data_IF_870569910689
#
_entry.id   IF_870569910689
#
_cell.length_a   1.000
_cell.length_b   1.000
_cell.length_c   1.000
_cell.angle_alpha   90.00
_cell.angle_beta   90.00
_cell.angle_gamma   90.00
#
_symmetry.space_group_name_H-M   'P 1'
#
loop_
_entity.id
_entity.type
_entity.pdbx_description
1 polymer ?
#
# COMPACT_ATOMS: atom_id res chain seq x y z
N UNK A 1 97.11 -22.94 -12.56
CA UNK A 1 96.36 -23.40 -11.31
C UNK A 1 94.87 -22.66 -11.67
N UNK A 2 94.04 -24.31 -11.52
CA UNK A 2 92.56 -24.13 -12.05
C UNK A 2 91.78 -23.52 -10.73
N UNK A 3 90.47 -23.02 -10.73
CA UNK A 3 89.14 -23.25 -10.02
C UNK A 3 89.48 -22.14 -9.49
N UNK A 4 87.61 -21.55 -9.18
CA UNK A 4 86.46 -21.58 -10.21
C UNK A 4 85.76 -20.16 -9.86
N UNK A 5 84.92 -20.47 -10.85
CA UNK A 5 83.34 -18.82 -11.02
C UNK A 5 82.33 -19.68 -9.57
N UNK A 6 82.25 -18.93 -9.29
CA UNK A 6 80.74 -19.36 -7.97
C UNK A 6 79.37 -18.44 -8.17
N UNK A 7 78.79 -18.96 -8.55
CA UNK A 7 77.58 -18.17 -8.69
C UNK A 7 76.65 -17.46 -7.79
N UNK A 8 75.94 -16.73 -8.33
CA UNK A 8 74.52 -16.17 -7.63
C UNK A 8 74.44 -16.14 -5.65
N UNK A 9 74.45 -14.85 -5.53
CA UNK A 9 73.64 -14.53 -4.49
C UNK A 9 73.18 -13.07 -4.90
N UNK A 10 72.20 -12.84 -5.59
CA UNK A 10 71.41 -11.94 -5.82
C UNK A 10 70.31 -11.86 -3.97
N UNK A 11 70.91 -10.91 -3.05
CA UNK A 11 70.29 -11.02 -1.88
C UNK A 11 68.89 -10.20 -2.25
N UNK A 12 67.53 -11.31 -2.32
CA UNK A 12 66.46 -10.52 -2.54
C UNK A 12 66.46 -10.22 -0.64
N UNK A 13 66.73 -8.80 -0.42
CA UNK A 13 66.13 -8.30 0.47
C UNK A 13 65.03 -8.42 0.58
N UNK A 14 64.70 -9.07 1.19
CA UNK A 14 62.88 -9.37 1.60
C UNK A 14 62.47 -8.33 2.92
N UNK A 15 62.14 -7.18 2.06
CA UNK A 15 61.44 -6.29 3.53
C UNK A 15 60.87 -7.58 3.99
N UNK A 16 60.75 -7.40 5.34
CA UNK A 16 59.92 -8.01 6.49
C UNK A 16 59.17 -7.05 6.59
N UNK A 17 58.18 -7.32 6.44
CA UNK A 17 56.52 -6.92 6.77
C UNK A 17 57.00 -5.43 6.89
N UNK A 18 56.75 -4.68 5.59
CA UNK A 18 56.02 -3.90 6.01
C UNK A 18 54.27 -3.95 6.00
N UNK A 19 54.47 -3.95 7.30
CA UNK A 19 53.05 -3.81 8.06
C UNK A 19 52.93 -2.47 7.32
N UNK A 20 51.67 -2.71 6.58
CA UNK A 20 50.59 -1.78 6.10
C UNK A 20 50.09 -1.90 7.05
N UNK A 21 50.68 -0.53 7.89
CA UNK A 21 50.13 0.15 9.18
C UNK A 21 49.10 1.00 8.10
N UNK A 22 48.06 0.12 8.79
CA UNK A 22 46.44 1.20 8.23
C UNK A 22 47.00 2.55 8.89
N UNK A 23 46.88 2.87 7.52
CA UNK A 23 46.77 4.55 8.42
C UNK A 23 45.28 4.91 8.65
N UNK A 24 45.59 4.92 9.87
CA UNK A 24 44.54 6.08 10.41
C UNK A 24 44.86 7.46 10.08
N UNK A 25 44.25 7.68 9.08
CA UNK A 25 43.30 8.56 8.55
C UNK A 25 42.78 9.14 9.15
N UNK A 26 42.55 10.24 10.16
CA UNK A 26 41.60 10.81 10.49
C UNK A 26 40.69 11.02 9.79
N UNK A 27 39.11 11.08 10.15
CA UNK A 27 38.13 11.89 9.53
C UNK A 27 37.67 12.71 9.88
N UNK A 28 39.09 13.98 9.37
CA UNK A 28 39.17 15.66 9.45
C UNK A 28 37.84 15.97 8.82
N UNK A 29 37.31 15.27 7.69
CA UNK A 29 36.42 15.34 6.95
C UNK A 29 35.44 14.79 6.58
N UNK A 30 33.86 14.34 6.93
CA UNK A 30 32.94 13.52 6.22
C UNK A 30 31.94 14.66 5.45
N UNK A 31 31.29 14.34 4.47
CA UNK A 31 30.58 14.91 3.20
C UNK A 31 29.81 15.24 4.36
N UNK A 32 28.86 16.82 3.66
CA UNK A 32 27.17 17.00 4.29
C UNK A 32 26.44 16.28 4.69
N UNK A 33 25.84 15.74 5.56
CA UNK A 33 25.12 15.17 6.21
C UNK A 33 25.25 13.68 6.11
N UNK A 34 26.76 13.89 6.84
CA UNK A 34 27.31 12.77 7.37
C UNK A 34 28.60 12.84 8.47
N UNK A 35 28.50 11.82 9.30
CA UNK A 35 29.34 11.72 10.64
C UNK A 35 30.33 10.80 10.82
N UNK A 36 31.48 11.02 11.84
CA UNK A 36 32.64 10.04 11.49
C UNK A 36 32.15 8.78 12.52
N UNK A 37 32.53 7.69 12.44
CA UNK A 37 32.28 6.78 13.57
C UNK A 37 33.38 6.44 12.98
N UNK A 38 33.96 5.54 14.91
CA UNK A 38 35.18 5.03 15.23
C UNK A 38 36.67 5.41 15.03
N UNK A 39 36.05 6.96 14.36
CA UNK A 39 37.55 7.48 14.05
C UNK A 39 38.09 7.35 12.76
N UNK A 40 37.35 6.25 11.73
CA UNK A 40 38.23 5.03 10.83
C UNK A 40 37.27 5.15 9.19
N UNK A 41 35.70 5.59 9.64
CA UNK A 41 34.88 5.57 8.27
C UNK A 41 33.49 6.70 8.39
N UNK A 42 33.15 7.41 7.75
CA UNK A 42 31.90 8.16 7.82
C UNK A 42 30.96 7.27 7.14
N UNK A 43 29.95 7.95 8.18
CA UNK A 43 28.16 7.35 7.75
C UNK A 43 27.52 7.96 7.50
N UNK A 44 26.07 8.36 6.89
CA UNK A 44 25.31 9.36 6.60
C UNK A 44 24.51 8.93 7.93
N UNK A 45 23.97 10.45 8.61
CA UNK A 45 22.96 11.43 9.31
C UNK A 45 21.80 10.50 8.72
N UNK A 46 20.78 10.08 9.86
CA UNK A 46 19.40 10.00 9.45
C UNK A 46 18.70 10.26 8.50
N UNK A 47 18.21 9.79 7.73
CA UNK A 47 17.01 10.69 6.44
C UNK A 47 18.35 10.53 5.17
N UNK A 48 19.44 10.23 5.39
CA UNK A 48 20.55 10.02 3.81
C UNK A 48 21.25 9.15 3.64
N UNK A 49 21.05 8.58 2.42
CA UNK A 49 21.87 7.68 1.60
C UNK A 49 22.96 8.05 1.42
N UNK A 50 24.04 7.08 1.35
CA UNK A 50 25.09 7.08 0.31
C UNK A 50 25.34 7.07 -0.85
N UNK A 51 25.58 7.80 -1.89
CA UNK A 51 25.89 7.19 -3.59
C UNK A 51 25.90 5.93 -4.19
N UNK A 52 26.41 5.14 -3.51
CA UNK A 52 26.90 3.86 -3.43
C UNK A 52 25.54 2.58 -2.77
N UNK A 53 25.06 3.38 -1.89
CA UNK A 53 23.95 2.26 -0.71
C UNK A 53 24.89 1.94 0.40
N UNK A 54 26.46 2.13 0.41
CA UNK A 54 27.05 1.35 1.62
C UNK A 54 26.99 2.91 2.61
N UNK A 55 26.70 2.12 4.05
CA UNK A 55 26.44 1.90 5.39
C UNK A 55 27.90 2.80 5.51
N UNK A 56 28.74 2.28 5.68
CA UNK A 56 30.30 2.98 5.94
C UNK A 56 31.11 2.93 4.96
N UNK A 57 31.55 4.39 4.68
CA UNK A 57 32.66 4.51 3.46
C UNK A 57 34.11 5.60 4.07
N UNK A 58 34.83 5.67 3.17
CA UNK A 58 35.75 6.94 3.18
C UNK A 58 35.57 8.21 2.46
N UNK A 59 35.61 9.38 3.15
CA UNK A 59 35.90 10.71 2.35
C UNK A 59 37.17 10.66 1.76
N UNK A 60 36.97 11.82 0.53
CA UNK A 60 35.85 11.88 -0.19
C UNK A 60 35.12 11.63 -1.78
N UNK A 61 35.01 10.35 -1.34
CA UNK A 61 34.50 9.55 -2.77
C UNK A 61 33.20 9.50 -2.97
N UNK A 62 32.55 9.97 -1.70
CA UNK A 62 31.09 9.33 -1.57
C UNK A 62 30.02 10.69 -0.86
N UNK A 63 29.38 10.81 -1.39
CA UNK A 63 28.01 11.83 -1.01
C UNK A 63 27.15 11.66 -0.25
N UNK A 64 26.12 11.70 0.80
CA UNK A 64 25.22 11.67 1.57
C UNK A 64 23.81 12.48 0.58
N UNK A 65 23.06 11.71 -0.03
CA UNK A 65 21.91 12.03 -0.49
C UNK A 65 20.70 12.07 0.22
N UNK A 66 19.71 12.66 0.60
CA UNK A 66 18.55 12.86 1.31
C UNK A 66 17.72 11.58 0.32
N UNK A 67 17.46 11.01 1.43
CA UNK A 67 16.48 9.49 0.95
C UNK A 67 15.14 10.39 1.00
N UNK A 68 14.51 10.41 -0.64
CA UNK A 68 13.19 10.66 -0.77
C UNK A 68 11.78 9.87 -0.03
N UNK A 69 11.37 9.70 1.17
CA UNK A 69 10.52 8.46 1.77
C UNK A 69 9.46 9.06 0.95
N UNK A 70 8.99 9.37 0.16
CA UNK A 70 7.67 9.84 -0.54
C UNK A 70 7.49 9.03 -1.97
N UNK A 71 9.23 8.70 -2.31
CA UNK A 71 9.14 7.54 -3.67
C UNK A 71 9.06 6.09 -3.37
N UNK A 72 9.36 5.44 -4.38
CA UNK A 72 9.93 4.46 -4.38
C UNK A 72 11.36 4.19 -4.56
N UNK A 73 11.50 2.71 -2.86
CA UNK A 73 11.28 1.97 -2.71
C UNK A 73 10.47 1.65 -1.45
N UNK A 74 10.72 3.13 -0.99
CA UNK A 74 9.86 3.37 0.54
C UNK A 74 8.43 3.88 -0.02
N UNK A 75 8.27 4.84 -0.52
CA UNK A 75 7.04 5.61 -0.87
C UNK A 75 6.07 5.77 0.13
N UNK A 76 6.23 6.39 1.80
CA UNK A 76 5.58 6.20 2.57
C UNK A 76 3.98 7.06 2.60
N UNK A 77 2.72 5.97 3.10
CA UNK A 77 1.67 6.32 3.00
C UNK A 77 0.72 7.37 3.94
N UNK A 78 0.87 8.91 4.03
CA UNK A 78 0.19 9.66 5.10
C UNK A 78 -1.34 9.52 5.22
N UNK A 79 -2.27 8.49 5.01
CA UNK A 79 -3.72 8.47 5.26
C UNK A 79 -4.21 9.09 4.31
N UNK A 80 -5.80 8.76 4.57
CA UNK A 80 -6.32 9.86 3.53
C UNK A 80 -6.50 10.95 3.54
N UNK A 81 -7.13 11.87 2.52
CA UNK A 81 -6.35 13.00 2.31
C UNK A 81 -5.62 13.81 2.47
N UNK A 82 -4.27 12.88 2.61
CA UNK A 82 -3.15 13.82 2.85
C UNK A 82 -2.14 13.29 1.62
N UNK A 83 -1.17 13.67 1.78
CA UNK A 83 -0.13 13.83 0.47
C UNK A 83 1.19 13.63 1.72
N UNK A 84 2.10 12.99 1.06
CA UNK A 84 3.79 13.00 1.48
C UNK A 84 4.50 14.10 0.96
N UNK A 85 4.83 14.94 1.42
CA UNK A 85 6.21 16.16 1.10
C UNK A 85 7.05 15.07 1.73
N UNK A 86 8.09 15.01 0.60
CA UNK A 86 9.67 15.09 0.91
C UNK A 86 10.56 16.55 1.72
N UNK A 87 10.56 16.30 2.63
CA UNK A 87 11.86 17.56 3.04
C UNK A 87 13.44 17.29 3.54
N UNK A 88 14.34 18.02 3.38
CA UNK A 88 15.71 17.37 3.51
C UNK A 88 16.14 16.68 4.57
N UNK A 89 16.29 15.37 4.96
CA UNK A 89 16.90 14.50 6.06
C UNK A 89 15.44 14.30 6.39
N UNK A 90 14.35 14.15 6.09
CA UNK A 90 12.93 13.61 6.34
C UNK A 90 11.85 13.69 5.35
N UNK A 91 10.29 13.83 6.24
CA UNK A 91 9.17 13.95 5.15
C UNK A 91 7.70 14.27 6.28
N UNK A 92 7.35 14.71 5.80
CA UNK A 92 6.21 15.28 6.73
C UNK A 92 4.69 14.79 5.72
N UNK A 93 3.64 14.50 6.31
CA UNK A 93 2.40 14.19 5.51
C UNK A 93 1.38 15.74 5.76
N UNK A 94 0.75 16.06 4.73
CA UNK A 94 0.04 17.33 4.15
C UNK A 94 -1.43 17.04 4.03
N UNK A 95 -2.18 17.78 4.72
CA UNK A 95 -3.87 17.47 4.38
C UNK A 95 -4.17 18.18 2.56
N UNK A 96 -4.30 17.32 2.22
CA UNK A 96 -4.57 17.83 0.61
C UNK A 96 -5.56 19.23 0.46
N UNK A 97 -5.47 19.97 -0.39
CA UNK A 97 -6.14 21.09 -0.47
C UNK A 97 -7.82 21.31 -0.50
N UNK A 98 -8.43 21.77 0.84
CA UNK A 98 -9.80 21.59 0.80
C UNK A 98 -10.10 20.79 2.42
N UNK A 99 -9.11 20.26 2.92
CA UNK A 99 -8.78 19.20 4.17
C UNK A 99 -7.80 20.31 5.30
N UNK A 100 -8.29 19.86 6.25
CA UNK A 100 -7.31 20.43 7.56
C UNK A 100 -7.98 19.14 8.59
N UNK A 101 -7.00 19.31 9.59
CA UNK A 101 -6.48 18.43 10.57
C UNK A 101 -7.65 19.38 11.69
N UNK A 102 -8.10 17.80 12.73
CA UNK A 102 -9.08 18.75 13.68
C UNK A 102 -8.52 19.89 14.78
N UNK A 103 -7.07 20.40 14.66
CA UNK A 103 -6.71 20.87 15.36
C UNK A 103 -6.32 22.73 14.43
N UNK A 104 -7.16 22.27 12.64
CA UNK A 104 -6.85 23.17 12.17
C UNK A 104 -5.77 23.40 11.29
N UNK A 105 -4.78 23.13 12.01
CA UNK A 105 -3.21 22.49 11.36
C UNK A 105 -3.35 21.73 9.67
N UNK A 106 -2.55 22.04 9.03
CA UNK A 106 -2.39 20.87 7.85
C UNK A 106 -1.55 20.14 7.87
N UNK A 107 -0.20 19.89 8.36
CA UNK A 107 0.52 19.28 8.00
C UNK A 107 0.92 18.50 10.07
N UNK A 108 1.11 17.21 9.41
CA UNK A 108 1.65 15.70 10.56
C UNK A 108 2.84 15.09 10.47
N UNK A 109 2.92 13.91 10.82
CA UNK A 109 4.39 13.52 10.74
C UNK A 109 4.31 11.99 10.19
N UNK A 110 3.13 11.34 10.83
CA UNK A 110 2.94 10.06 10.48
C UNK A 110 1.15 9.54 10.00
N UNK A 111 1.15 8.63 9.14
CA UNK A 111 -0.29 8.18 9.06
C UNK A 111 -0.98 7.81 9.79
N UNK A 112 -0.51 7.79 11.88
CA UNK A 112 -1.53 7.42 12.60
C UNK A 112 -2.04 8.92 12.97
N UNK A 113 -1.62 10.27 12.73
CA UNK A 113 -2.18 11.52 13.51
C UNK A 113 -2.74 11.84 12.30
N UNK A 114 -3.07 11.41 11.27
CA UNK A 114 -3.92 11.58 9.74
C UNK A 114 -5.41 11.55 10.60
N UNK A 115 -5.70 12.74 10.52
CA UNK A 115 -7.06 14.13 11.22
C UNK A 115 -7.88 14.40 9.97
N UNK A 116 -7.27 14.50 8.94
CA UNK A 116 -7.81 15.72 7.70
C UNK A 116 -9.08 15.15 7.47
N UNK A 117 -9.96 16.81 7.48
CA UNK A 117 -11.21 16.65 7.53
C UNK A 117 -11.65 17.47 6.24
N UNK A 118 -12.45 17.59 5.41
CA UNK A 118 -12.67 18.39 4.68
C UNK A 118 -13.65 19.72 4.92
N UNK A 119 -13.13 21.20 4.66
CA UNK A 119 -13.50 22.54 5.21
C UNK A 119 -15.09 22.57 5.04
N UNK A 120 -15.40 22.44 3.52
CA UNK A 120 -17.02 22.30 3.65
C UNK A 120 -17.92 21.25 3.86
N UNK A 121 -17.81 20.37 5.27
CA UNK A 121 -18.99 19.43 5.13
C UNK A 121 -19.84 20.23 6.63
N UNK A 122 -19.66 21.33 6.66
CA UNK A 122 -20.78 22.63 7.43
C UNK A 122 -21.69 22.52 6.87
N UNK A 123 -23.03 21.36 6.63
CA UNK A 123 -24.37 21.63 6.27
C UNK A 123 -24.75 19.98 4.96
N UNK A 124 -24.72 19.32 5.20
CA UNK A 124 -25.99 18.29 4.23
C UNK A 124 -25.55 17.05 5.13
N UNK A 125 -26.61 16.17 5.18
CA UNK A 125 -26.56 15.46 5.67
C UNK A 125 -25.92 14.27 5.50
N UNK A 126 -25.04 13.92 6.34
CA UNK A 126 -23.41 13.17 6.13
C UNK A 126 -23.89 11.66 5.54
N UNK A 127 -23.90 11.45 4.35
CA UNK A 127 -24.06 10.17 3.51
C UNK A 127 -22.30 9.39 4.35
N UNK A 128 -21.20 10.07 4.53
CA UNK A 128 -20.03 9.54 5.41
C UNK A 128 -20.31 8.88 6.84
N UNK A 129 -21.67 9.23 7.40
CA UNK A 129 -21.74 9.16 8.42
C UNK A 129 -22.92 7.79 8.60
N UNK A 130 -23.43 7.68 7.60
CA UNK A 130 -24.45 6.48 7.44
C UNK A 130 -23.59 5.28 6.68
N UNK A 131 -22.68 5.83 5.58
CA UNK A 131 -21.62 4.86 5.21
C UNK A 131 -20.84 4.31 6.01
N UNK A 132 -20.05 5.20 7.45
CA UNK A 132 -19.61 4.24 8.38
C UNK A 132 -20.38 3.84 9.42
N UNK A 133 -21.79 3.77 9.70
CA UNK A 133 -22.38 3.06 10.55
C UNK A 133 -22.34 1.44 9.12
N UNK A 134 -22.43 1.49 7.73
CA UNK A 134 -22.89 0.49 7.64
C UNK A 134 -21.24 -0.34 7.72
N UNK A 135 -20.42 0.11 7.21
CA UNK A 135 -19.11 -0.43 7.57
C UNK A 135 -19.13 -0.97 9.65
N UNK A 136 -19.26 -0.33 9.91
CA UNK A 136 -19.22 -1.05 11.27
C UNK A 136 -20.34 -1.84 11.74
N UNK A 137 -21.65 -1.87 11.08
CA UNK A 137 -22.61 -2.94 11.54
C UNK A 137 -22.12 -4.21 10.34
N UNK A 138 -21.30 -4.36 9.67
CA UNK A 138 -20.87 -5.29 8.62
C UNK A 138 -19.76 -6.17 9.85
N UNK A 139 -18.32 -5.50 10.09
CA UNK A 139 -17.40 -5.45 10.76
C UNK A 139 -18.18 -6.33 12.34
N UNK A 140 -18.79 -6.19 12.74
CA UNK A 140 -20.17 -6.82 13.90
C UNK A 140 -19.79 -8.49 13.35
N UNK A 141 -20.79 -8.75 11.88
CA UNK A 141 -21.17 -9.86 11.37
C UNK A 141 -19.95 -10.58 10.86
N UNK A 142 -19.15 -10.09 10.43
CA UNK A 142 -17.68 -10.76 9.67
C UNK A 142 -16.73 -11.01 10.95
N UNK A 143 -16.59 -10.45 12.25
CA UNK A 143 -16.39 -11.19 13.22
C UNK A 143 -16.84 -12.45 14.28
N UNK A 144 -17.58 -12.37 14.19
CA UNK A 144 -19.12 -13.34 15.19
C UNK A 144 -18.56 -14.73 14.67
N UNK A 145 -17.59 -15.21 15.64
CA UNK A 145 -17.17 -16.47 15.55
C UNK A 145 -17.75 -17.52 15.60
N UNK A 146 -19.06 -17.51 16.76
CA UNK A 146 -20.31 -18.16 16.37
C UNK A 146 -21.31 -18.54 15.52
N UNK A 147 -21.45 -17.28 14.51
CA UNK A 147 -22.15 -17.46 13.46
C UNK A 147 -21.81 -18.45 12.52
N UNK A 148 -20.27 -18.04 12.12
CA UNK A 148 -19.30 -19.00 11.03
C UNK A 148 -18.97 -20.14 11.94
N UNK A 149 -18.67 -20.70 12.79
CA UNK A 149 -18.45 -22.13 12.92
C UNK A 149 -19.63 -22.82 13.17
N UNK A 150 -20.69 -22.93 12.99
CA UNK A 150 -21.74 -24.25 13.27
C UNK A 150 -22.79 -24.53 11.83
N UNK A 151 -22.07 -23.53 10.51
CA UNK A 151 -22.67 -23.90 9.53
C UNK A 151 -22.37 -25.00 8.08
N UNK A 152 -22.83 -25.38 7.65
CA UNK A 152 -22.12 -26.29 6.37
C UNK A 152 -21.22 -25.58 5.41
N UNK A 153 -20.28 -25.88 4.46
CA UNK A 153 -19.79 -25.15 3.43
C UNK A 153 -20.84 -24.68 2.87
N UNK A 154 -21.93 -24.80 1.99
CA UNK A 154 -22.61 -24.19 1.42
C UNK A 154 -23.40 -23.40 2.08
N UNK A 155 -23.89 -23.40 3.04
CA UNK A 155 -24.58 -22.28 4.77
C UNK A 155 -23.53 -21.13 4.73
N UNK A 156 -22.26 -21.24 4.73
CA UNK A 156 -21.18 -20.20 4.99
C UNK A 156 -20.75 -19.36 3.44
N UNK A 157 -20.84 -20.39 2.65
CA UNK A 157 -21.02 -20.13 1.08
C UNK A 157 -22.03 -18.80 0.76
N UNK A 158 -23.11 -19.35 1.14
CA UNK A 158 -25.02 -18.48 0.84
C UNK A 158 -24.87 -17.05 1.64
N UNK A 159 -24.13 -17.29 3.31
CA UNK A 159 -24.65 -16.28 4.06
C UNK A 159 -23.25 -15.45 3.77
N UNK A 160 -21.99 -15.83 3.20
CA UNK A 160 -21.16 -15.20 2.65
C UNK A 160 -21.61 -13.49 1.55
N UNK A 161 -22.32 -15.09 1.06
CA UNK A 161 -22.69 -14.27 -0.39
C UNK A 161 -24.05 -13.01 -0.22
N UNK A 162 -24.92 -13.29 0.71
CA UNK A 162 -26.14 -12.48 1.19
C UNK A 162 -25.14 -11.47 1.78
N UNK A 163 -24.11 -11.61 2.64
CA UNK A 163 -23.65 -10.40 3.19
C UNK A 163 -22.54 -9.02 2.36
N UNK A 164 -22.32 -10.07 1.19
CA UNK A 164 -21.44 -9.09 0.56
C UNK A 164 -22.34 -8.31 -0.70
N UNK A 165 -23.66 -8.79 -1.15
CA UNK A 165 -24.34 -8.37 -2.11
C UNK A 165 -25.50 -6.99 -1.10
N UNK A 166 -25.70 -7.46 0.55
CA UNK A 166 -26.46 -6.60 1.39
C UNK A 166 -24.95 -5.22 1.11
N UNK A 167 -24.00 -5.21 1.51
CA UNK A 167 -22.64 -4.81 1.85
C UNK A 167 -22.95 -3.68 0.92
N UNK A 168 -22.98 -4.37 -1.02
CA UNK A 168 -23.27 -3.39 -1.97
C UNK A 168 -24.07 -2.50 -2.73
N UNK A 169 -25.40 -3.35 -1.43
CA UNK A 169 -26.85 -2.68 -2.34
C UNK A 169 -26.35 -1.01 -1.64
N UNK A 170 -26.53 -1.82 0.01
CA UNK A 170 -26.54 -0.55 0.88
C UNK A 170 -25.50 0.71 0.80
N UNK A 171 -23.82 0.05 0.53
CA UNK A 171 -22.88 1.47 -0.02
C UNK A 171 -23.58 2.15 -1.23
N UNK A 172 -24.07 1.52 -1.98
CA UNK A 172 -24.59 2.67 -3.47
C UNK A 172 -25.60 3.15 -3.18
N UNK A 173 -26.38 2.55 -2.16
CA UNK A 173 -27.36 3.85 -1.96
C UNK A 173 -27.26 4.78 -0.98
N UNK A 174 -26.95 4.55 -0.23
CA UNK A 174 -25.46 5.80 0.85
C UNK A 174 -25.08 6.92 -0.11
N UNK A 175 -24.48 6.12 -1.04
CA UNK A 175 -23.55 6.88 -2.20
C UNK A 175 -24.69 7.57 -3.16
N UNK A 176 -25.83 7.78 -3.41
CA UNK A 176 -26.33 8.13 -4.53
C UNK A 176 -27.32 8.68 -3.93
N UNK A 177 -27.96 9.06 -2.43
CA UNK A 177 -28.56 9.86 -1.60
C UNK A 177 -27.47 11.19 -1.82
N UNK A 178 -26.24 11.09 -1.60
CA UNK A 178 -25.17 12.42 -1.38
C UNK A 178 -24.46 12.51 -2.95
N UNK A 179 -25.11 12.88 -4.09
CA UNK A 179 -24.61 13.16 -5.58
C UNK A 179 -23.84 13.94 -5.35
N UNK A 180 -23.63 15.19 -4.02
CA UNK A 180 -22.86 16.34 -4.33
C UNK A 180 -21.58 15.51 -3.60
N UNK A 181 -21.42 14.79 -3.07
CA UNK A 181 -20.26 13.98 -2.56
C UNK A 181 -19.88 12.92 -3.90
N UNK A 182 -19.09 13.38 -4.80
CA UNK A 182 -18.99 12.64 -5.75
C UNK A 182 -18.06 11.43 -5.01
N UNK A 183 -16.72 11.52 -4.71
CA UNK A 183 -16.14 10.03 -3.60
C UNK A 183 -16.09 10.23 -2.55
N UNK A 184 -16.82 8.40 -1.85
CA UNK A 184 -17.32 8.82 -0.34
C UNK A 184 -16.09 7.39 0.05
N UNK A 185 -15.11 7.50 1.10
CA UNK A 185 -14.09 6.73 1.65
C UNK A 185 -14.10 6.36 2.84
N UNK A 186 -14.74 4.76 3.72
CA UNK A 186 -14.60 4.92 4.62
C UNK A 186 -14.37 3.20 4.14
N UNK A 187 -13.21 3.07 6.16
CA UNK A 187 -12.29 2.00 5.96
C UNK A 187 -11.96 1.55 7.71
N UNK A 188 -12.68 0.38 7.95
CA UNK A 188 -11.82 0.05 9.51
C UNK A 188 -11.13 -1.20 9.10
N UNK A 189 -10.77 -2.03 10.11
CA UNK A 189 -9.89 -3.31 10.23
C UNK A 189 -10.69 -4.37 9.25
N UNK A 190 -11.32 -4.51 8.92
CA UNK A 190 -12.39 -5.55 8.26
C UNK A 190 -13.14 -5.45 6.57
N UNK A 191 -13.50 -4.01 6.83
CA UNK A 191 -13.95 -3.88 5.63
C UNK A 191 -13.57 -1.98 5.16
N UNK A 192 -12.89 -1.99 3.80
CA UNK A 192 -12.84 -1.15 3.28
C UNK A 192 -13.39 -0.81 2.13
N UNK A 193 -14.25 0.78 1.62
CA UNK A 193 -15.22 1.11 0.83
C UNK A 193 -14.75 2.44 0.35
N UNK A 194 -14.94 2.47 -1.16
CA UNK A 194 -14.39 3.45 -1.72
C UNK A 194 -15.54 3.52 -3.03
N UNK A 195 -16.38 4.44 -2.95
CA UNK A 195 -17.17 5.15 -3.98
C UNK A 195 -17.27 6.28 -4.65
N UNK A 196 -17.70 5.65 -5.98
CA UNK A 196 -17.81 7.48 -6.87
C UNK A 196 -19.37 7.47 -7.42
N UNK A 197 -19.90 9.05 -7.37
CA UNK A 197 -20.56 8.66 -8.34
C UNK A 197 -20.64 9.93 -9.53
N UNK A 198 -21.34 9.26 -10.04
CA UNK A 198 -21.10 10.03 -11.71
C UNK A 198 -22.51 10.62 -11.86
N UNK A 199 -22.55 12.44 -12.13
CA UNK A 199 -23.72 12.84 -12.40
C UNK A 199 -23.71 13.69 -13.39
N UNK A 200 -22.92 13.91 -14.14
CA UNK A 200 -22.48 14.75 -15.73
C UNK A 200 -22.70 13.51 -16.46
N UNK A 201 -22.82 12.63 -16.71
CA UNK A 201 -22.85 11.79 -17.91
C UNK A 201 -21.80 11.70 -18.47
N UNK A 202 -20.72 11.66 -17.84
CA UNK A 202 -19.39 11.60 -18.28
C UNK A 202 -18.40 12.42 -19.17
N UNK A 203 -19.06 13.76 -18.91
CA UNK A 203 -18.67 15.24 -19.73
C UNK A 203 -17.18 15.30 -19.26
N UNK A 204 -16.76 15.59 -18.59
CA UNK A 204 -15.51 15.51 -17.68
C UNK A 204 -14.48 14.86 -17.66
N UNK A 205 -14.70 13.79 -17.95
CA UNK A 205 -13.84 12.24 -17.96
C UNK A 205 -14.30 10.83 -18.81
N UNK A 206 -13.56 11.07 -20.19
CA UNK A 206 -13.56 9.73 -21.23
C UNK A 206 -12.40 9.23 -20.04
N UNK A 207 -12.35 9.05 -19.36
CA UNK A 207 -11.22 7.98 -18.36
C UNK A 207 -11.71 6.97 -17.77
N UNK A 208 -10.76 5.93 -17.70
CA UNK A 208 -11.15 4.96 -16.58
C UNK A 208 -11.13 5.09 -15.00
N UNK A 209 -12.22 5.20 -14.33
CA UNK A 209 -11.93 5.52 -12.67
C UNK A 209 -10.96 4.30 -12.05
N UNK A 210 -10.01 4.64 -11.25
CA UNK A 210 -9.48 4.32 -10.64
C UNK A 210 -9.99 4.05 -9.19
N UNK A 211 -10.62 3.01 -8.81
CA UNK A 211 -10.57 3.05 -7.09
C UNK A 211 -10.08 2.29 -6.61
N UNK A 212 -9.31 2.49 -4.97
CA UNK A 212 -8.73 1.77 -4.50
C UNK A 212 -9.23 1.43 -3.09
N UNK A 213 -9.12 0.05 -1.86
CA UNK A 213 -9.36 -0.12 -0.73
C UNK A 213 -8.17 -1.08 -0.73
N UNK A 214 -7.47 -0.43 0.23
CA UNK A 214 -5.86 -0.73 1.12
C UNK A 214 -4.98 -0.87 -0.22
N UNK A 215 -5.04 -1.93 -0.39
CA UNK A 215 -3.93 -2.87 -1.14
C UNK A 215 -4.42 -3.36 -2.28
N UNK A 216 -5.63 -2.90 -2.74
CA UNK A 216 -6.33 -3.33 -4.12
C UNK A 216 -7.05 -2.49 -5.02
N UNK A 217 -7.37 -2.38 -6.18
CA UNK A 217 -7.87 -1.37 -6.96
C UNK A 217 -8.76 -1.78 -8.29
N UNK A 218 -9.21 -1.02 -8.31
CA UNK A 218 -10.48 -1.65 -9.92
C UNK A 218 -10.26 -0.20 -10.43
N UNK A 219 -10.27 -0.47 -12.08
CA UNK A 219 -10.26 0.39 -13.05
C UNK A 219 -11.74 0.27 -14.15
N UNK A 220 -12.31 0.77 -13.75
CA UNK A 220 -13.88 0.88 -14.66
C UNK A 220 -13.83 2.18 -15.49
N UNK A 221 -14.33 1.78 -16.78
CA UNK A 221 -14.89 2.62 -17.88
C UNK A 221 -16.00 3.90 -17.17
N UNK A 222 -15.76 4.79 -17.48
CA UNK A 222 -17.13 5.75 -16.79
C UNK A 222 -18.08 5.06 -17.42
N UNK A 223 -18.33 4.99 -18.82
CA UNK A 223 -19.62 4.68 -19.32
C UNK A 223 -19.84 3.28 -19.40
N UNK A 224 -19.27 2.64 -18.73
CA UNK A 224 -19.57 1.65 -17.94
C UNK A 224 -20.44 1.36 -16.90
N UNK A 225 -19.99 2.68 -15.88
CA UNK A 225 -21.00 3.32 -14.70
C UNK A 225 -22.30 4.00 -15.16
N UNK A 226 -22.53 5.02 -16.27
CA UNK A 226 -23.35 5.42 -16.56
C UNK A 226 -24.38 4.33 -17.15
N UNK A 227 -24.39 3.31 -17.50
CA UNK A 227 -24.85 2.23 -18.14
C UNK A 227 -26.31 2.90 -19.55
N UNK A 228 -25.94 3.72 -20.07
CA UNK A 228 -26.65 4.70 -21.09
C UNK A 228 -27.28 5.99 -20.75
N UNK A 229 -28.02 6.40 -21.51
CA UNK A 229 -28.90 7.75 -21.10
C UNK A 229 -29.73 7.64 -19.70
N UNK A 230 -29.77 7.75 -18.58
CA UNK A 230 -30.61 7.81 -17.34
C UNK A 230 -30.39 9.27 -17.12
N UNK A 231 -31.47 9.35 -16.54
CA UNK A 231 -32.06 10.52 -15.77
C UNK A 231 -31.70 10.41 -14.24
N UNK A 232 -30.62 10.96 -13.64
CA UNK A 232 -30.33 10.68 -12.17
C UNK A 232 -28.60 10.27 -12.18
N UNK A 233 -28.01 10.11 -10.81
CA UNK A 233 -26.64 9.97 -10.60
C UNK A 233 -26.24 8.61 -11.20
N UNK A 234 -25.41 8.03 -11.50
CA UNK A 234 -25.02 6.43 -11.45
C UNK A 234 -23.58 6.44 -10.39
N UNK A 235 -23.36 5.66 -9.90
CA UNK A 235 -22.47 5.03 -8.97
C UNK A 235 -21.74 4.18 -8.96
N UNK A 236 -20.26 3.88 -8.44
CA UNK A 236 -19.58 2.70 -8.43
C UNK A 236 -19.08 2.32 -7.34
N UNK A 237 -19.06 1.41 -6.64
CA UNK A 237 -18.43 0.92 -5.12
C UNK A 237 -17.11 -0.04 -5.43
N UNK A 238 -16.43 0.03 -4.84
CA UNK A 238 -15.27 -1.13 -4.57
C UNK A 238 -15.19 -0.75 -3.54
N UNK A 239 -15.03 -2.52 -2.81
CA UNK A 239 -15.15 -3.01 -1.40
C UNK A 239 -13.93 -3.80 -1.18
N UNK A 240 -13.21 -3.91 -0.14
CA UNK A 240 -12.21 -4.75 0.38
C UNK A 240 -12.56 -5.16 1.69
N UNK A 241 -12.83 -6.84 1.76
CA UNK A 241 -12.73 -7.22 3.60
C UNK A 241 -11.63 -8.23 3.47
N UNK A 242 -11.14 -8.01 3.96
CA UNK A 242 -10.12 -8.06 5.01
C UNK A 242 -10.09 -9.33 5.82
N UNK A 243 -11.45 -9.73 6.73
CA UNK A 243 -11.71 -10.65 7.45
C UNK A 243 -12.23 -11.76 6.70
N UNK A 244 -12.57 -11.99 5.48
CA UNK A 244 -13.70 -12.56 5.08
C UNK A 244 -12.76 -13.95 4.63
N UNK A 245 -11.36 -13.75 4.20
CA UNK A 245 -10.20 -14.72 3.88
C UNK A 245 -10.30 -15.56 4.67
N UNK A 246 -10.12 -15.53 6.16
CA UNK A 246 -10.26 -16.42 7.94
C UNK A 246 -11.47 -17.19 7.40
N UNK A 247 -12.87 -16.52 6.79
CA UNK A 247 -14.11 -17.66 7.45
C UNK A 247 -13.70 -18.34 5.38
N UNK A 248 -13.28 -18.47 4.87
CA UNK A 248 -13.06 -18.85 3.56
C UNK A 248 -11.71 -19.62 3.00
N UNK A 249 -11.16 -20.51 4.14
CA UNK A 249 -10.36 -20.82 4.35
C UNK A 249 -10.18 -21.74 3.80
N UNK A 250 -8.65 -22.81 3.56
CA UNK A 250 -8.37 -23.96 3.03
C UNK A 250 -9.11 -24.97 2.88
N UNK A 251 -10.03 -25.53 4.08
CA UNK A 251 -11.14 -26.70 4.34
C UNK A 251 -12.38 -25.84 3.81
N UNK A 252 -12.50 -24.89 2.75
CA UNK A 252 -13.84 -24.45 2.29
C UNK A 252 -13.27 -24.94 0.43
N UNK A 253 -12.30 -24.61 0.31
CA UNK A 253 -11.59 -24.95 -1.23
C UNK A 253 -11.81 -26.80 -1.22
N UNK A 254 -12.82 -27.66 -2.27
CA UNK A 254 -12.69 -29.06 -1.81
C UNK A 254 -11.73 -29.86 -2.45
N UNK A 255 -10.68 -29.45 -3.13
CA UNK A 255 -10.07 -30.56 -3.72
C UNK A 255 -8.20 -29.99 -3.66
N UNK A 256 -8.23 -29.82 -2.52
CA UNK A 256 -6.31 -29.77 -2.28
C UNK A 256 -6.28 -31.49 -2.40
N UNK A 257 -5.38 -32.01 -2.43
CA UNK A 257 -5.23 -33.20 -1.75
C UNK A 257 -4.25 -32.73 -0.58
N UNK A 258 -4.18 -34.04 0.58
CA UNK A 258 -4.08 -33.21 2.40
C UNK A 258 -2.54 -32.81 2.24
N UNK A 259 -1.65 -32.86 1.06
CA UNK A 259 -0.01 -32.29 1.19
C UNK A 259 -0.02 -31.03 0.90
N UNK A 260 -1.31 -30.29 0.07
CA UNK A 260 -1.22 -29.10 -0.86
C UNK A 260 -2.69 -28.61 -0.49
N UNK A 261 -3.26 -27.65 0.43
CA UNK A 261 -3.59 -27.29 1.17
C UNK A 261 -3.71 -25.91 0.39
N UNK A 262 -4.88 -25.66 -0.40
CA UNK A 262 -4.84 -24.33 -1.27
C UNK A 262 -5.69 -23.09 -0.41
N UNK A 263 -5.01 -22.27 -0.60
CA UNK A 263 -5.34 -20.70 0.28
C UNK A 263 -5.94 -19.97 -0.70
N UNK A 264 -6.36 -18.66 0.16
CA UNK A 264 -6.79 -17.40 -0.46
C UNK A 264 -5.61 -16.66 -0.26
N UNK A 265 -4.91 -16.28 -1.29
CA UNK A 265 -3.32 -15.44 -1.07
C UNK A 265 -3.80 -13.54 -1.05
N UNK A 266 -5.33 -13.35 -1.21
CA UNK A 266 -6.00 -12.14 -1.29
C UNK A 266 -7.06 -11.83 -0.54
N UNK A 267 -7.28 -10.65 -0.37
CA UNK A 267 -8.31 -10.10 -0.04
C UNK A 267 -9.57 -10.04 -0.78
N UNK A 268 -10.89 -10.81 -0.40
CA UNK A 268 -12.32 -10.70 -0.81
C UNK A 268 -12.43 -9.34 -1.62
N UNK A 269 -12.20 -8.88 -2.46
CA UNK A 269 -13.05 -7.52 -3.27
C UNK A 269 -14.27 -7.33 -3.62
N UNK A 270 -14.94 -6.68 -3.99
CA UNK A 270 -16.48 -6.62 -5.09
C UNK A 270 -16.35 -4.99 -5.51
N UNK A 271 -16.88 -5.19 -6.85
CA UNK A 271 -16.82 -4.20 -7.60
C UNK A 271 -18.26 -3.93 -8.16
N UNK A 272 -19.32 -2.90 -7.65
CA UNK A 272 -20.86 -2.97 -8.02
C UNK A 272 -21.20 -1.62 -8.51
N UNK A 273 -21.84 -1.64 -9.56
CA UNK A 273 -22.61 -0.23 -9.70
C UNK A 273 -24.12 -0.04 -9.68
N UNK A 274 -24.48 0.81 -9.51
CA UNK A 274 -25.56 1.35 -9.50
C UNK A 274 -26.40 2.32 -10.34
N UNK A 275 -27.29 2.32 -10.91
CA UNK A 275 -28.61 1.71 -10.71
C UNK A 275 -28.14 0.21 -11.44
N UNK A 276 -28.43 -0.92 -10.62
CA UNK A 276 -28.21 -2.43 -10.99
C UNK A 276 -29.05 -2.46 -12.55
N UNK A 277 -28.67 -2.92 -13.57
CA UNK A 277 -28.88 -3.55 -14.84
C UNK A 277 -28.82 -4.33 -15.56
N UNK A 278 -29.26 -5.37 -16.74
CA UNK A 278 -28.62 -6.10 -17.12
C UNK A 278 -28.30 -5.67 -18.88
N UNK A 279 -26.63 -5.53 -18.04
CA UNK A 279 -25.86 -4.86 -19.48
C UNK A 279 -24.82 -5.23 -19.56
N UNK A 280 -24.19 -6.17 -20.26
CA UNK A 280 -22.65 -6.29 -20.38
C UNK A 280 -21.87 -5.47 -20.56
N UNK A 281 -20.77 -5.01 -19.54
CA UNK A 281 -19.91 -4.11 -19.51
C UNK A 281 -19.10 -4.06 -21.08
N UNK A 282 -19.52 -3.23 -21.44
CA UNK A 282 -19.13 -2.57 -22.68
C UNK A 282 -17.20 -2.84 -22.42
N UNK A 283 -16.31 -2.24 -21.80
CA UNK A 283 -14.64 -2.73 -21.58
C UNK A 283 -14.76 -3.60 -20.22
N UNK A 284 -13.23 -4.19 -20.77
CA UNK A 284 -13.04 -4.98 -19.88
C UNK A 284 -12.30 -3.94 -18.41
N UNK A 285 -13.20 -4.22 -17.09
CA UNK A 285 -12.93 -4.16 -15.87
C UNK A 285 -11.49 -4.82 -15.68
N UNK A 286 -10.76 -4.15 -15.08
CA UNK A 286 -9.55 -4.63 -13.98
C UNK A 286 -9.14 -4.09 -13.02
N UNK A 287 -9.27 -5.60 -12.58
CA UNK A 287 -9.10 -5.96 -11.23
C UNK A 287 -7.62 -6.34 -10.56
N UNK A 288 -7.31 -5.23 -9.62
CA UNK A 288 -5.91 -5.57 -9.24
C UNK A 288 -5.67 -6.01 -7.89
N UNK A 289 -4.71 -7.08 -7.49
CA UNK A 289 -4.88 -7.50 -6.10
C UNK A 289 -3.42 -7.15 -5.14
N UNK A 290 -3.30 -7.24 -4.31
CA UNK A 290 -1.98 -7.37 -3.41
C UNK A 290 -1.80 -8.56 -2.56
N UNK A 291 -0.73 -9.62 -3.17
CA UNK A 291 -0.72 -11.35 -2.58
C UNK A 291 -0.49 -11.01 -1.12
N UNK A 292 -1.31 -11.33 -0.14
CA UNK A 292 -0.76 -11.67 1.16
C UNK A 292 0.66 -12.37 1.83
N UNK A 293 1.04 -13.52 1.38
CA UNK A 293 1.85 -14.12 0.88
C UNK A 293 3.04 -13.38 -0.48
N UNK A 294 4.24 -13.35 -0.19
CA UNK A 294 5.22 -13.03 -1.67
C UNK A 294 5.97 -14.26 -1.07
N UNK A 295 5.77 -15.08 -1.91
CA UNK A 295 7.05 -16.45 -1.67
C UNK A 295 8.00 -16.23 -1.79
N UNK A 296 8.88 -15.79 -0.88
CA UNK A 296 10.36 -15.77 -0.12
C UNK A 296 10.89 -17.40 -0.18
N UNK A 297 11.73 -17.29 -1.45
CA UNK A 297 13.10 -17.87 -1.32
C UNK A 297 12.74 -19.71 -0.24
N UNK A 298 12.88 -20.73 -1.15
CA UNK A 298 12.92 -21.87 -0.44
C UNK A 298 11.45 -22.39 0.35
N UNK A 299 10.89 -22.94 0.17
CA UNK A 299 9.68 -23.67 0.44
C UNK A 299 9.56 -24.90 -0.95
N UNK A 300 9.18 -26.18 -0.85
CA UNK A 300 8.62 -27.02 -1.88
C UNK A 300 7.49 -26.73 -2.28
N UNK A 301 7.17 -28.11 -3.16
CA UNK A 301 5.97 -27.34 -4.23
C UNK A 301 4.75 -27.16 -3.44
N UNK A 302 4.37 -25.84 -3.19
CA UNK A 302 3.14 -25.26 -3.47
C UNK A 302 2.97 -24.66 -3.64
N UNK A 303 2.23 -24.16 -4.68
CA UNK A 303 2.18 -23.29 -5.99
C UNK A 303 0.95 -21.90 -5.22
N UNK A 304 1.26 -21.18 -5.31
CA UNK A 304 0.29 -19.84 -4.55
C UNK A 304 -0.62 -18.83 -5.71
N UNK A 305 -1.66 -18.67 -5.68
CA UNK A 305 -2.57 -18.15 -6.53
C UNK A 305 -3.38 -16.92 -6.18
#
# INVERSE_FOLDING_TARGET
MSLPSVPGLCFLLSLSGAEAQVAKGPCNWCPLHGYCVNSTHCTCNPGFISGSGKRFFTYPLEICKDIDECKPPISIYCGLNAECKNVEGSFHCRCVPGYELLSGDVQFNNSNENTCQNITSSKTPNGHTELQQIVNNFESLLTNQTFWGAGSKQEVASTASSILQNVESKVLETALRAPGQKIQKVQNSTVAVETRVVSDNCSEERKAFRLHTQMNSVDIHCIDVIQGRTQGPSAVAFISYASLGNILNATFFEKADEKDPLYLNSQVVSAAVAPRRNSSLSQSVTLTFQNLKVGGSRAGPGQVL
#
